data_IF_914011114767
#
_entry.id   IF_914011114767
#
_cell.length_a   1.000
_cell.length_b   1.000
_cell.length_c   1.000
_cell.angle_alpha   90.00
_cell.angle_beta   90.00
_cell.angle_gamma   90.00
#
_symmetry.space_group_name_H-M   'P 1'
#
loop_
_entity.id
_entity.type
_entity.pdbx_description
1 polymer ?
#
# COMPACT_ATOMS: atom_id res chain seq x y z
N UNK A 1 46.73 4.27 -60.41
CA UNK A 1 45.31 4.63 -60.11
C UNK A 1 44.68 3.95 -59.12
N UNK A 2 44.49 4.44 -57.59
CA UNK A 2 43.97 3.89 -57.02
C UNK A 2 42.60 4.60 -56.74
N UNK A 3 41.74 3.38 -56.33
CA UNK A 3 40.49 3.74 -56.45
C UNK A 3 40.19 3.43 -54.65
N UNK A 4 39.57 4.82 -54.81
CA UNK A 4 38.48 4.84 -53.22
C UNK A 4 37.49 4.41 -53.19
N UNK A 5 37.78 3.08 -52.55
CA UNK A 5 36.04 2.78 -51.71
C UNK A 5 35.45 3.62 -50.57
N UNK A 6 34.54 4.15 -51.23
CA UNK A 6 33.59 4.62 -50.30
C UNK A 6 33.19 4.11 -49.13
N UNK A 7 33.32 3.42 -48.08
CA UNK A 7 32.60 2.39 -47.50
C UNK A 7 31.37 3.73 -46.38
N UNK A 8 29.97 3.15 -47.24
CA UNK A 8 28.87 4.28 -46.37
C UNK A 8 28.64 3.57 -45.06
N UNK A 9 29.00 3.69 -43.94
CA UNK A 9 28.54 2.99 -42.25
C UNK A 9 26.99 3.69 -42.74
N UNK A 10 26.22 2.55 -42.89
CA UNK A 10 24.51 2.87 -41.96
C UNK A 10 24.63 2.94 -40.86
N UNK A 11 24.21 3.98 -40.03
CA UNK A 11 24.21 3.78 -38.70
C UNK A 11 22.63 3.19 -38.37
N UNK A 12 22.63 2.07 -38.39
CA UNK A 12 21.06 1.17 -37.50
C UNK A 12 21.17 1.78 -36.36
N UNK A 13 20.53 2.54 -35.98
CA UNK A 13 19.97 3.32 -34.45
C UNK A 13 19.16 2.13 -33.91
N UNK A 14 19.77 0.95 -33.09
CA UNK A 14 18.46 0.39 -32.50
C UNK A 14 17.19 1.04 -32.40
N UNK A 15 16.36 0.39 -33.02
CA UNK A 15 14.59 1.45 -32.82
C UNK A 15 14.16 0.25 -31.14
N UNK A 16 14.58 1.04 -30.50
CA UNK A 16 13.60 0.75 -29.07
C UNK A 16 12.14 0.67 -29.41
N UNK A 17 11.31 -0.35 -29.32
CA UNK A 17 10.40 -0.68 -29.70
C UNK A 17 10.20 -0.44 -27.79
N UNK A 18 9.67 1.00 -27.65
CA UNK A 18 9.15 1.42 -26.47
C UNK A 18 7.99 0.35 -26.32
N UNK A 19 8.11 -0.49 -25.59
CA UNK A 19 6.81 -1.70 -24.18
C UNK A 19 6.38 -1.36 -23.39
N UNK A 20 4.98 -1.81 -23.00
CA UNK A 20 4.21 -1.66 -22.27
C UNK A 20 4.82 -2.13 -21.22
N UNK A 21 4.32 -2.28 -19.81
CA UNK A 21 5.01 -3.39 -18.82
C UNK A 21 3.95 -4.47 -19.02
N UNK A 22 3.77 -5.66 -18.66
CA UNK A 22 3.52 -6.46 -18.53
C UNK A 22 1.68 -6.46 -18.49
N UNK A 23 1.15 -7.17 -19.04
CA UNK A 23 -0.43 -6.65 -18.65
C UNK A 23 -0.77 -7.67 -17.04
N UNK A 24 -2.28 -6.91 -16.87
CA UNK A 24 -2.98 -7.92 -15.69
C UNK A 24 -2.91 -9.63 -16.17
N UNK A 25 -3.04 -10.08 -17.09
CA UNK A 25 -2.71 -11.56 -16.99
C UNK A 25 -1.62 -12.30 -17.65
N UNK A 26 -0.57 -11.29 -17.30
CA UNK A 26 0.89 -11.79 -17.33
C UNK A 26 1.22 -11.58 -15.93
N UNK A 27 1.09 -9.87 -15.14
CA UNK A 27 1.21 -10.24 -14.01
C UNK A 27 0.75 -10.86 -13.12
N UNK A 28 -0.71 -11.16 -12.67
CA UNK A 28 -1.50 -11.81 -11.79
C UNK A 28 -2.06 -13.71 -12.55
N UNK A 29 -1.72 -13.31 -14.17
CA UNK A 29 -2.41 -14.56 -14.41
C UNK A 29 -3.30 -14.48 -15.53
N UNK A 30 -3.67 -15.47 -16.15
CA UNK A 30 -4.79 -15.68 -17.35
C UNK A 30 -5.99 -15.83 -16.76
N UNK A 31 -6.40 -16.38 -15.01
CA UNK A 31 -7.38 -16.43 -14.66
C UNK A 31 -8.20 -15.32 -14.08
N UNK A 32 -7.37 -14.19 -14.09
CA UNK A 32 -7.38 -12.79 -13.23
C UNK A 32 -6.99 -11.93 -14.49
N UNK A 33 -7.89 -11.55 -15.54
CA UNK A 33 -7.38 -10.93 -16.77
C UNK A 33 -8.09 -9.37 -16.32
N UNK A 34 -8.85 -9.05 -15.75
CA UNK A 34 -9.48 -7.43 -15.02
C UNK A 34 -8.87 -7.26 -13.36
N UNK A 35 -8.00 -8.17 -12.97
CA UNK A 35 -7.13 -7.69 -11.73
C UNK A 35 -6.43 -6.89 -11.77
N UNK A 36 -6.38 -5.18 -11.36
CA UNK A 36 -6.05 -4.06 -11.35
C UNK A 36 -5.37 -3.63 -12.78
N UNK A 37 -6.59 -3.84 -13.51
CA UNK A 37 -5.77 -3.78 -15.31
C UNK A 37 -6.08 -2.85 -15.39
N UNK A 38 -6.59 -1.30 -14.98
CA UNK A 38 -6.13 0.02 -15.30
C UNK A 38 -4.96 0.16 -15.07
N UNK A 39 -4.47 -0.04 -14.21
CA UNK A 39 -3.17 0.55 -13.96
C UNK A 39 -2.02 -0.75 -14.53
N UNK A 40 -2.49 -1.87 -15.39
CA UNK A 40 -1.08 -2.84 -15.86
C UNK A 40 -1.06 -2.79 -17.42
N UNK A 41 -0.22 -3.41 -18.10
CA UNK A 41 -0.03 -3.16 -19.48
C UNK A 41 -0.32 -2.30 -20.01
N UNK A 42 -1.45 -1.61 -21.51
CA UNK A 42 -1.33 -0.33 -22.10
C UNK A 42 -2.23 -0.18 -21.29
N UNK A 43 -2.47 0.34 -19.97
CA UNK A 43 -3.13 0.91 -18.97
C UNK A 43 -3.81 2.69 -19.81
N UNK A 44 -2.95 3.31 -20.48
CA UNK A 44 -3.39 4.87 -21.07
C UNK A 44 -4.60 4.80 -22.30
N UNK A 45 -4.63 3.12 -22.66
CA UNK A 45 -5.80 2.87 -23.48
C UNK A 45 -6.99 2.51 -22.57
N UNK A 46 -6.78 1.89 -21.81
CA UNK A 46 -8.23 2.04 -20.43
C UNK A 46 -9.08 3.49 -20.35
N UNK A 47 -10.32 3.10 -20.46
CA UNK A 47 -11.56 3.53 -20.12
C UNK A 47 -12.21 3.03 -18.83
N UNK A 48 -12.04 3.72 -18.01
CA UNK A 48 -12.59 3.41 -16.53
C UNK A 48 -14.34 3.44 -17.00
N UNK A 49 -14.50 4.46 -17.47
CA UNK A 49 -16.16 4.76 -17.79
C UNK A 49 -16.93 3.95 -18.75
N UNK A 50 -16.27 3.17 -19.41
CA UNK A 50 -16.13 2.30 -20.47
C UNK A 50 -16.60 0.88 -20.04
N UNK A 51 -15.92 0.76 -19.10
CA UNK A 51 -15.50 -0.77 -18.32
C UNK A 51 -16.45 -1.00 -17.12
N UNK A 52 -16.73 0.29 -16.28
CA UNK A 52 -17.49 0.48 -15.37
C UNK A 52 -18.71 1.04 -15.68
N UNK A 53 -19.03 2.10 -15.78
CA UNK A 53 -20.02 3.34 -15.93
C UNK A 53 -21.39 2.81 -16.42
N UNK A 54 -21.43 1.61 -16.68
CA UNK A 54 -22.88 0.82 -16.91
C UNK A 54 -23.35 0.29 -16.19
N UNK A 55 -22.46 -0.49 -14.73
CA UNK A 55 -23.71 -0.89 -13.48
C UNK A 55 -23.85 0.04 -12.90
N UNK A 56 -25.16 0.08 -12.57
CA UNK A 56 -25.87 0.50 -11.52
C UNK A 56 -25.15 -0.10 -9.98
N UNK A 57 -24.63 0.56 -9.59
CA UNK A 57 -24.08 0.34 -7.85
C UNK A 57 -22.40 0.28 -7.93
N UNK A 58 -22.02 -0.02 -9.18
CA UNK A 58 -20.53 -0.07 -8.87
C UNK A 58 -19.65 1.69 -9.17
N UNK A 59 -19.09 1.98 -8.12
CA UNK A 59 -18.66 2.73 -8.30
C UNK A 59 -17.33 2.76 -9.62
N UNK A 60 -17.23 3.70 -10.95
CA UNK A 60 -15.96 3.94 -11.88
C UNK A 60 -14.55 4.50 -11.03
N UNK A 61 -13.41 3.62 -10.94
CA UNK A 61 -12.50 3.73 -10.38
C UNK A 61 -12.28 5.30 -11.20
N UNK A 62 -11.17 5.69 -10.27
CA UNK A 62 -10.55 6.93 -10.96
C UNK A 62 -9.80 7.05 -12.28
N UNK A 63 -9.75 8.24 -13.23
CA UNK A 63 -8.72 7.97 -14.51
C UNK A 63 -7.49 8.04 -14.15
N UNK A 64 -6.40 7.35 -14.75
CA UNK A 64 -5.47 7.27 -13.87
C UNK A 64 -4.42 7.96 -15.53
N UNK A 65 -5.01 8.22 -16.31
CA UNK A 65 -4.49 8.99 -16.90
C UNK A 65 -4.91 10.49 -17.14
N UNK A 66 -3.34 11.02 -16.43
CA UNK A 66 -3.41 12.55 -15.90
C UNK A 66 -2.28 13.22 -16.39
N UNK A 67 -2.14 14.91 -16.20
CA UNK A 67 -1.32 15.68 -16.65
C UNK A 67 0.27 14.88 -16.09
N UNK A 68 1.92 14.64 -16.93
CA UNK A 68 2.74 13.55 -16.47
C UNK A 68 3.20 15.12 -15.30
N UNK A 69 2.96 16.26 -14.90
CA UNK A 69 3.67 16.48 -13.60
C UNK A 69 2.95 16.40 -12.24
N UNK A 70 1.64 15.91 -12.73
CA UNK A 70 0.58 15.81 -11.29
C UNK A 70 1.42 13.78 -11.27
N UNK A 71 2.19 13.50 -11.30
CA UNK A 71 2.21 11.90 -11.41
C UNK A 71 2.69 11.33 -10.19
N UNK A 72 3.34 12.17 -9.41
CA UNK A 72 3.28 11.90 -7.78
C UNK A 72 1.88 12.11 -7.14
N UNK A 73 0.95 10.98 -6.65
CA UNK A 73 0.03 11.23 -6.02
C UNK A 73 0.35 11.83 -4.74
N UNK A 74 1.03 11.03 -3.80
CA UNK A 74 1.06 11.11 -2.52
C UNK A 74 2.55 10.14 -1.53
N UNK A 75 3.00 10.57 -0.95
CA UNK A 75 4.10 9.71 0.18
C UNK A 75 3.27 9.60 1.50
N UNK A 76 4.02 8.37 1.95
CA UNK A 76 3.79 8.25 3.58
C UNK A 76 5.25 7.85 3.64
N UNK A 77 5.20 8.10 5.33
CA UNK A 77 6.63 7.95 5.99
C UNK A 77 6.74 6.73 7.44
N UNK A 78 7.35 6.61 7.84
CA UNK A 78 7.86 6.17 9.19
C UNK A 78 9.15 6.51 9.30
N UNK A 79 9.92 7.00 10.97
CA UNK A 79 10.86 6.35 10.82
C UNK A 79 11.49 5.67 12.35
N UNK A 80 11.96 5.30 12.39
CA UNK A 80 12.12 4.11 13.89
C UNK A 80 13.64 3.56 13.56
N UNK A 81 14.20 3.64 15.19
CA UNK A 81 15.52 3.60 15.18
C UNK A 81 16.80 3.88 14.53
N UNK A 82 16.75 5.21 14.25
CA UNK A 82 17.83 5.53 13.16
C UNK A 82 17.28 5.16 11.81
N UNK A 83 15.89 4.85 11.53
CA UNK A 83 15.73 4.58 9.81
C UNK A 83 14.50 4.85 9.08
N UNK A 84 14.49 5.95 8.15
CA UNK A 84 13.69 6.38 7.64
C UNK A 84 13.17 5.71 6.73
N UNK A 85 11.99 5.32 6.77
CA UNK A 85 11.19 4.84 5.50
C UNK A 85 10.19 5.09 4.83
N UNK A 86 10.13 6.05 3.13
CA UNK A 86 9.32 6.39 2.58
C UNK A 86 9.10 5.78 1.64
N UNK A 87 7.42 5.50 1.39
CA UNK A 87 6.74 5.05 0.17
C UNK A 87 6.09 6.18 -0.89
N UNK A 88 6.47 6.64 -2.03
CA UNK A 88 5.84 7.46 -3.13
C UNK A 88 5.05 6.39 -3.80
N UNK A 89 3.63 7.13 -3.90
CA UNK A 89 2.79 6.23 -4.86
C UNK A 89 2.91 7.16 -6.17
N UNK A 90 2.86 6.83 -7.06
CA UNK A 90 2.62 7.11 -8.41
C UNK A 90 1.42 6.72 -9.39
N UNK A 91 0.96 7.45 -10.06
CA UNK A 91 0.30 6.92 -10.98
C UNK A 91 0.68 6.13 -12.19
N UNK A 92 0.09 5.09 -12.73
CA UNK A 92 1.02 4.96 -13.85
C UNK A 92 2.31 5.60 -14.83
N UNK A 93 3.14 4.92 -15.05
CA UNK A 93 3.97 5.85 -16.45
C UNK A 93 3.55 5.46 -17.89
N UNK A 94 3.71 6.12 -18.74
CA UNK A 94 3.75 5.92 -19.87
C UNK A 94 4.93 5.05 -19.86
N UNK A 95 5.06 4.35 -21.13
CA UNK A 95 6.37 3.46 -21.58
C UNK A 95 7.59 4.10 -21.84
N UNK A 96 7.90 5.73 -22.26
CA UNK A 96 9.14 6.55 -22.24
C UNK A 96 9.80 7.08 -21.07
N UNK A 97 8.39 7.20 -19.93
CA UNK A 97 8.93 8.00 -19.18
C UNK A 97 9.99 7.05 -17.78
N UNK A 98 11.33 8.22 -17.22
CA UNK A 98 11.75 7.35 -16.63
C UNK A 98 11.14 6.63 -15.24
N UNK A 99 11.85 5.46 -15.07
CA UNK A 99 11.23 4.48 -14.31
C UNK A 99 12.04 5.12 -12.55
N UNK A 100 13.00 6.02 -12.49
CA UNK A 100 13.59 6.23 -11.74
C UNK A 100 12.84 7.83 -10.43
N UNK A 101 12.75 7.82 -9.59
CA UNK A 101 12.16 8.37 -8.38
C UNK A 101 13.26 9.24 -7.58
N UNK A 102 13.00 10.49 -7.48
CA UNK A 102 14.39 10.86 -6.44
C UNK A 102 13.49 11.70 -4.82
N UNK A 103 14.62 10.96 -4.18
CA UNK A 103 14.11 11.92 -3.07
C UNK A 103 15.09 13.25 -2.25
N UNK A 104 14.45 14.23 -2.55
CA UNK A 104 15.71 15.77 -1.99
C UNK A 104 14.78 15.84 -0.51
N UNK A 105 15.73 16.50 0.08
CA UNK A 105 15.65 17.28 1.61
C UNK A 105 16.32 18.99 0.91
N UNK A 106 15.94 19.54 1.82
CA UNK A 106 16.04 20.62 1.72
C UNK A 106 17.03 21.32 3.04
N UNK A 107 18.22 21.65 2.63
CA UNK A 107 19.40 22.16 3.47
C UNK A 107 19.05 23.59 3.20
N UNK A 108 19.18 24.11 4.32
CA UNK A 108 19.38 25.90 4.10
C UNK A 108 17.94 26.20 2.69
N UNK A 109 18.81 26.93 2.29
CA UNK A 109 18.34 27.18 0.66
C UNK A 109 18.15 26.38 -0.91
N UNK A 110 18.77 25.09 -0.50
CA UNK A 110 18.99 24.44 -1.41
C UNK A 110 18.54 22.50 -1.64
N UNK A 111 17.95 22.54 -2.31
CA UNK A 111 17.45 20.64 -2.54
C UNK A 111 18.80 20.32 -2.83
N UNK A 112 18.49 19.06 -1.97
CA UNK A 112 19.65 17.78 -1.74
C UNK A 112 18.82 16.58 -1.91
N UNK A 113 19.81 16.06 -3.75
CA UNK A 113 19.28 14.70 -4.12
C UNK A 113 19.90 13.79 -3.04
N UNK A 114 19.01 13.07 -2.03
CA UNK A 114 19.43 12.36 -0.89
C UNK A 114 19.44 11.03 -1.39
N UNK A 115 18.39 10.55 -1.98
CA UNK A 115 18.23 9.15 -2.85
C UNK A 115 17.75 8.97 -4.33
N UNK A 116 18.04 8.45 -4.85
CA UNK A 116 17.31 7.42 -6.39
C UNK A 116 16.61 6.03 -6.46
N UNK A 117 15.70 5.95 -6.45
CA UNK A 117 15.07 4.81 -6.53
C UNK A 117 14.34 4.26 -7.75
N UNK A 118 13.90 3.07 -8.27
CA UNK A 118 13.16 2.73 -9.57
C UNK A 118 12.22 2.51 -9.15
N UNK A 119 10.63 2.75 -9.43
CA UNK A 119 9.80 2.20 -9.22
C UNK A 119 9.70 0.55 -9.62
N UNK A 120 8.32 -0.12 -7.95
CA UNK A 120 7.68 -1.26 -8.24
C UNK A 120 7.18 -1.75 -9.55
N UNK A 121 6.96 -2.32 -9.88
CA UNK A 121 5.57 -2.72 -11.15
C UNK A 121 5.40 -3.92 -10.48
N UNK A 122 4.10 -4.77 -10.00
CA UNK A 122 2.55 -3.57 -10.72
C UNK A 122 2.47 -2.59 -9.52
N UNK A 123 1.47 -1.80 -9.46
CA UNK A 123 1.37 -0.88 -8.27
C UNK A 123 1.99 0.28 -8.27
N UNK A 124 2.87 0.54 -9.24
CA UNK A 124 3.98 2.45 -9.34
C UNK A 124 4.40 3.05 -8.05
N UNK A 125 4.71 2.09 -7.28
CA UNK A 125 5.42 2.99 -6.07
C UNK A 125 6.50 2.64 -6.18
N UNK A 126 7.42 3.86 -5.47
CA UNK A 126 8.60 3.93 -5.21
C UNK A 126 9.16 4.23 -3.44
N UNK A 127 10.02 3.20 -3.33
CA UNK A 127 10.39 3.20 -2.08
C UNK A 127 11.98 3.24 -1.49
N UNK A 128 12.10 4.36 -0.49
CA UNK A 128 13.24 4.81 0.02
C UNK A 128 13.35 4.64 1.04
N UNK A 129 14.95 3.92 1.45
CA UNK A 129 15.05 3.42 3.07
C UNK A 129 16.37 4.58 3.18
N UNK A 130 16.70 5.26 4.34
CA UNK A 130 17.08 6.07 4.70
C UNK A 130 18.05 5.45 6.25
N UNK A 131 19.37 5.22 6.15
CA UNK A 131 19.55 4.38 7.73
C UNK A 131 20.47 6.02 7.88
N UNK A 132 20.96 5.95 9.69
CA UNK A 132 21.45 7.02 10.42
C UNK A 132 20.39 8.42 10.65
N UNK A 133 19.23 8.37 10.05
CA UNK A 133 18.67 9.19 10.04
C UNK A 133 18.39 9.62 11.14
N UNK A 134 18.92 11.04 11.78
CA UNK A 134 18.84 12.44 12.54
C UNK A 134 16.76 12.55 12.61
N UNK A 135 16.22 12.17 13.59
CA UNK A 135 14.75 12.58 13.78
C UNK A 135 14.99 13.47 14.86
N UNK A 136 15.90 14.71 15.05
CA UNK A 136 15.64 15.44 15.91
C UNK A 136 15.02 16.65 15.63
N UNK A 137 15.39 17.11 14.54
CA UNK A 137 14.67 17.90 13.47
C UNK A 137 13.95 17.90 12.30
N UNK A 138 12.95 18.74 12.27
CA UNK A 138 12.20 18.38 11.27
C UNK A 138 12.80 18.86 9.44
N UNK A 139 12.81 18.29 8.47
CA UNK A 139 13.20 18.07 7.23
C UNK A 139 11.70 18.62 6.51
N UNK A 140 11.73 19.78 5.45
CA UNK A 140 11.74 19.75 4.28
C UNK A 140 11.59 18.87 3.29
N UNK A 141 10.99 17.74 2.93
CA UNK A 141 11.33 17.25 1.32
C UNK A 141 10.38 16.85 0.14
N UNK A 142 11.49 16.64 -0.71
CA UNK A 142 10.38 16.28 -1.87
C UNK A 142 10.44 15.22 -2.58
N UNK A 143 9.69 14.54 -3.36
CA UNK A 143 9.58 13.65 -3.84
C UNK A 143 9.61 14.18 -5.62
N UNK A 144 10.61 13.81 -6.17
CA UNK A 144 10.26 14.31 -7.73
C UNK A 144 10.47 13.04 -9.06
N UNK A 145 9.90 13.48 -10.09
CA UNK A 145 9.43 12.19 -11.10
C UNK A 145 9.82 12.95 -12.57
N UNK A 146 10.78 12.50 -13.40
CA UNK A 146 11.02 13.22 -14.73
C UNK A 146 11.79 15.15 -13.87
N UNK A 147 11.15 15.58 -14.85
CA UNK A 147 11.72 16.93 -14.45
C UNK A 147 11.07 17.89 -13.75
N UNK A 148 9.72 17.50 -13.72
CA UNK A 148 8.15 18.56 -13.89
C UNK A 148 7.48 18.29 -12.22
N UNK A 149 7.28 16.70 -12.14
CA UNK A 149 6.52 16.01 -11.56
C UNK A 149 7.05 16.19 -9.73
N UNK A 150 6.57 17.47 -8.77
CA UNK A 150 7.23 17.33 -7.56
C UNK A 150 5.81 17.25 -6.83
N UNK A 151 6.19 16.33 -5.50
CA UNK A 151 5.56 16.03 -4.34
C UNK A 151 6.14 16.68 -3.08
N UNK A 152 5.63 17.93 -2.59
CA UNK A 152 6.27 18.47 -1.13
C UNK A 152 5.68 17.72 0.31
N UNK A 153 6.31 17.79 1.29
CA UNK A 153 6.34 17.63 2.47
C UNK A 153 6.71 18.17 3.38
N UNK A 154 6.74 17.05 5.09
CA UNK A 154 7.85 17.46 5.47
C UNK A 154 8.14 16.32 6.71
N UNK A 155 9.43 15.66 7.10
CA UNK A 155 9.56 14.74 7.83
C UNK A 155 9.80 15.20 9.44
N UNK A 156 8.25 15.12 10.01
CA UNK A 156 8.48 15.79 11.35
C UNK A 156 9.96 15.04 12.51
N UNK A 157 10.42 16.22 13.10
CA UNK A 157 11.22 15.25 14.22
C UNK A 157 10.05 14.70 15.18
N UNK A 158 10.87 13.85 15.79
CA UNK A 158 10.19 13.19 17.13
C UNK A 158 9.87 13.69 18.09
N UNK A 159 8.47 13.94 18.73
CA UNK A 159 7.71 14.25 19.63
C UNK A 159 8.55 13.95 21.25
N UNK A 160 9.62 13.29 21.39
CA UNK A 160 9.98 12.83 22.56
C UNK A 160 10.08 13.52 23.93
N UNK A 161 10.15 14.89 23.23
CA UNK A 161 10.31 16.27 24.47
C UNK A 161 8.59 16.35 24.72
N UNK A 162 7.51 16.12 24.08
CA UNK A 162 5.77 16.49 24.36
C UNK A 162 5.88 15.01 25.34
N UNK A 163 4.74 15.30 26.64
CA UNK A 163 4.22 15.27 27.40
C UNK A 163 3.15 14.22 26.90
N UNK A 164 2.43 14.55 25.77
CA UNK A 164 0.99 13.73 25.61
C UNK A 164 1.35 14.06 24.36
N UNK A 165 1.10 11.99 23.21
CA UNK A 165 1.22 12.11 21.81
C UNK A 165 -0.05 11.78 21.49
N UNK A 166 -0.66 12.78 20.43
CA UNK A 166 -1.87 12.27 19.98
C UNK A 166 -2.11 11.50 18.44
N UNK A 167 -2.58 10.32 18.60
CA UNK A 167 -2.81 9.47 17.28
C UNK A 167 -4.39 9.91 17.16
N UNK A 168 -4.68 10.21 15.46
CA UNK A 168 -5.96 9.97 15.28
C UNK A 168 -5.71 8.64 13.96
N UNK A 169 -6.84 8.21 14.97
CA UNK A 169 -7.36 7.05 14.25
C UNK A 169 -8.73 6.60 13.16
N UNK A 170 -8.27 6.16 12.19
CA UNK A 170 -8.81 6.23 10.82
C UNK A 170 -9.34 5.03 10.60
N UNK A 171 -10.83 4.41 9.58
CA UNK A 171 -10.61 2.94 9.61
C UNK A 171 -11.97 3.21 8.63
N UNK A 172 -11.90 2.37 7.28
CA UNK A 172 -13.34 2.32 6.34
C UNK A 172 -13.75 3.91 5.77
N UNK A 173 -12.63 3.86 4.46
CA UNK A 173 -12.96 5.31 3.20
C UNK A 173 -13.91 4.61 2.46
N UNK A 174 -15.49 4.79 2.95
CA UNK A 174 -16.37 3.57 2.57
C UNK A 174 -16.50 4.76 0.74
N UNK A 175 -16.56 3.98 -0.30
CA UNK A 175 -16.78 4.45 -1.52
C UNK A 175 -17.89 4.92 -2.26
N UNK A 176 -18.78 5.23 -0.62
CA UNK A 176 -20.41 5.29 -0.71
C UNK A 176 -20.37 7.25 -1.00
N UNK A 177 -19.17 7.74 0.18
CA UNK A 177 -19.34 9.23 -0.51
C UNK A 177 -18.01 9.79 -0.99
N UNK A 178 -18.26 10.37 -2.12
CA UNK A 178 -17.22 10.54 -2.95
C UNK A 178 -16.51 11.58 -2.76
N UNK A 179 -15.39 11.81 -3.11
CA UNK A 179 -14.59 12.85 -3.39
C UNK A 179 -13.54 13.50 -2.21
N UNK A 180 -13.54 14.92 -2.03
CA UNK A 180 -12.05 14.79 -0.83
C UNK A 180 -13.04 14.75 0.31
N UNK A 181 -12.05 14.15 1.26
CA UNK A 181 -12.53 14.07 2.94
C UNK A 181 -12.25 15.71 3.31
N UNK A 182 -12.80 16.79 3.02
CA UNK A 182 -12.22 17.97 3.89
C UNK A 182 -12.58 18.55 5.28
N UNK A 183 -13.95 17.89 5.59
CA UNK A 183 -14.30 18.26 7.16
C UNK A 183 -12.67 17.30 8.21
N UNK A 184 -13.20 16.06 7.80
CA UNK A 184 -11.94 15.09 8.02
C UNK A 184 -10.85 16.08 8.35
N UNK A 185 -10.01 15.81 7.02
CA UNK A 185 -9.02 16.65 6.40
C UNK A 185 -8.55 17.89 7.97
N UNK A 186 -9.64 18.86 7.62
CA UNK A 186 -9.65 20.29 8.19
C UNK A 186 -9.87 20.04 9.58
N UNK A 187 -10.29 18.81 10.21
CA UNK A 187 -10.28 18.88 11.85
C UNK A 187 -9.14 18.30 12.10
N UNK A 188 -8.55 17.21 11.41
CA UNK A 188 -6.98 16.89 11.84
C UNK A 188 -5.62 17.53 11.46
N UNK A 189 -6.08 18.50 10.69
CA UNK A 189 -5.40 19.74 11.02
C UNK A 189 -5.28 20.98 12.03
N UNK A 190 -6.66 20.88 12.60
CA UNK A 190 -6.50 21.72 13.63
C UNK A 190 -6.23 21.03 15.40
N UNK A 191 -6.30 19.52 14.91
CA UNK A 191 -5.79 18.15 16.02
C UNK A 191 -4.69 18.51 15.80
N UNK A 192 -3.86 18.55 15.20
CA UNK A 192 -2.54 18.29 14.86
C UNK A 192 -1.91 17.37 15.51
N UNK A 193 -2.27 16.06 14.85
CA UNK A 193 -1.79 14.59 15.42
C UNK A 193 -0.52 14.34 14.90
N UNK A 194 0.37 13.44 15.72
CA UNK A 194 1.55 13.48 15.50
C UNK A 194 1.55 11.64 15.08
N UNK A 195 0.51 11.01 15.08
CA UNK A 195 0.39 9.23 14.73
C UNK A 195 -0.71 10.03 14.11
N UNK A 196 -1.16 9.40 12.40
CA UNK A 196 -1.59 8.80 11.94
C UNK A 196 -1.94 7.40 11.70
N UNK A 197 -3.36 6.41 12.16
CA UNK A 197 -3.39 5.43 11.76
C UNK A 197 -4.59 5.32 10.91
N UNK A 198 -4.41 4.22 10.01
CA UNK A 198 -5.33 3.71 8.96
C UNK A 198 -5.42 2.30 8.89
N UNK A 199 -6.91 2.00 10.03
CA UNK A 199 -6.74 0.63 10.68
C UNK A 199 -7.27 -0.29 9.17
N UNK A 200 -7.17 -0.37 8.34
CA UNK A 200 -7.79 -1.05 6.90
C UNK A 200 -8.92 -0.27 6.63
N UNK A 201 -9.57 -1.27 5.21
CA UNK A 201 -10.37 -0.34 4.28
C UNK A 201 -10.17 1.00 3.59
N UNK A 202 -8.88 1.06 3.54
CA UNK A 202 -8.37 2.49 2.91
C UNK A 202 -9.13 2.75 1.34
N UNK A 203 -9.44 1.66 0.54
CA UNK A 203 -10.05 1.46 -0.63
C UNK A 203 -11.53 0.29 -0.85
N UNK A 204 -12.50 0.79 -1.63
CA UNK A 204 -13.22 -0.93 -1.41
C UNK A 204 -13.28 -0.91 -3.40
N UNK A 205 -12.67 -0.56 -4.06
CA UNK A 205 -12.38 -0.92 -5.30
C UNK A 205 -11.85 -2.47 -5.25
N UNK A 206 -12.50 -3.46 -5.55
CA UNK A 206 -12.13 -4.26 -4.79
C UNK A 206 -10.98 -5.51 -6.05
N UNK A 207 -11.11 -4.74 -7.10
CA UNK A 207 -10.37 -5.45 -8.33
C UNK A 207 -9.45 -4.72 -9.16
N UNK A 208 -9.27 -2.61 -8.54
CA UNK A 208 -8.78 -1.88 -8.80
C UNK A 208 -7.96 -1.12 -7.64
N UNK A 209 -7.16 -2.17 -7.39
CA UNK A 209 -6.70 -1.41 -6.11
C UNK A 209 -5.38 -0.21 -6.20
N UNK A 210 -4.85 -0.52 -7.09
CA UNK A 210 -3.91 0.97 -7.72
C UNK A 210 -4.99 2.22 -7.55
N UNK A 211 -6.11 1.98 -9.02
CA UNK A 211 -6.92 3.47 -8.38
C UNK A 211 -7.22 3.78 -7.36
N UNK A 212 -8.23 2.42 -6.31
CA UNK A 212 -8.88 3.17 -5.24
C UNK A 212 -7.34 3.80 -4.09
N UNK A 213 -6.07 2.85 -3.84
CA UNK A 213 -5.18 3.53 -3.24
C UNK A 213 -4.69 4.90 -3.54
N UNK A 214 -5.12 5.44 -4.82
CA UNK A 214 -4.42 7.05 -5.59
C UNK A 214 -5.32 7.64 -4.87
N UNK A 215 -6.71 7.28 -5.13
CA UNK A 215 -8.16 7.84 -4.63
C UNK A 215 -7.70 8.00 -3.33
N UNK A 216 -7.91 7.00 -2.33
CA UNK A 216 -7.48 7.25 -1.07
C UNK A 216 -6.41 8.33 -0.26
N UNK A 217 -4.74 7.82 -1.91
CA UNK A 217 -4.32 8.94 -1.38
C UNK A 217 -4.28 10.48 -1.41
N UNK A 218 -5.10 10.53 -2.61
CA UNK A 218 -5.38 12.25 -2.98
C UNK A 218 -6.41 12.99 -1.72
N UNK A 219 -7.29 11.44 -1.28
CA UNK A 219 -8.03 12.28 -0.13
C UNK A 219 -7.24 12.69 0.96
N UNK A 220 -6.55 12.11 1.63
CA UNK A 220 -5.53 12.52 2.95
C UNK A 220 -4.11 12.55 2.73
N UNK A 221 -3.64 13.44 1.45
CA UNK A 221 -2.22 13.65 1.09
C UNK A 221 -1.52 14.65 1.61
N UNK A 222 -2.73 15.96 2.16
CA UNK A 222 -2.77 17.08 2.51
C UNK A 222 -2.65 17.28 4.31
N UNK A 223 -2.95 16.08 5.04
CA UNK A 223 -2.58 15.68 6.54
C UNK A 223 -1.15 14.45 5.82
N UNK A 224 -1.01 13.65 4.84
CA UNK A 224 0.57 12.83 5.19
C UNK A 224 1.41 13.01 4.97
N UNK A 225 1.56 13.85 3.94
CA UNK A 225 2.41 14.72 3.70
C UNK A 225 3.57 15.06 4.71
N UNK A 226 3.34 15.18 5.92
CA UNK A 226 3.83 15.78 6.79
C UNK A 226 4.03 14.97 8.30
N UNK A 227 2.91 14.14 8.49
CA UNK A 227 2.56 12.98 9.43
C UNK A 227 3.16 11.62 9.26
N UNK A 228 4.34 11.43 9.87
CA UNK A 228 4.31 9.48 9.99
C UNK A 228 2.95 8.78 10.08
N UNK A 229 2.54 8.45 9.23
CA UNK A 229 1.32 7.24 8.85
C UNK A 229 1.89 5.79 8.84
N UNK A 230 1.16 5.21 9.62
CA UNK A 230 0.35 3.92 9.50
C UNK A 230 -0.83 3.28 9.04
N UNK A 231 -0.32 2.50 7.70
CA UNK A 231 -1.63 1.94 7.49
C UNK A 231 -1.39 0.83 6.88
N UNK A 232 -2.43 -0.46 7.28
CA UNK A 232 -2.10 -1.74 7.30
C UNK A 232 -3.74 -2.35 6.44
N UNK A 233 -3.24 -3.32 5.46
CA UNK A 233 -4.66 -3.63 4.54
C UNK A 233 -5.67 -4.79 5.21
N UNK A 234 -7.21 -4.23 5.23
CA UNK A 234 -7.98 -5.09 5.66
C UNK A 234 -8.25 -5.80 4.15
N UNK A 235 -9.74 -6.62 4.69
CA UNK A 235 -10.55 -7.49 3.43
C UNK A 235 -10.74 -5.82 1.76
N UNK A 236 -11.38 -5.26 2.39
CA UNK A 236 -11.68 -4.68 1.07
C UNK A 236 -10.39 -4.05 0.50
N UNK A 237 -9.92 -3.44 1.12
CA UNK A 237 -7.87 -3.48 0.52
C UNK A 237 -7.39 -4.60 -0.72
N UNK A 238 -7.54 -6.04 -0.11
CA UNK A 238 -7.32 -7.09 -0.88
C UNK A 238 -8.76 -7.24 -1.74
N UNK A 239 -9.70 -7.13 -1.65
CA UNK A 239 -10.97 -7.10 -2.55
C UNK A 239 -12.03 -8.20 -2.27
N UNK A 240 -11.54 -9.05 -1.33
CA UNK A 240 -12.63 -10.27 -0.80
C UNK A 240 -13.52 -9.81 0.37
N UNK A 241 -14.64 -10.55 0.30
CA UNK A 241 -15.89 -10.21 1.03
C UNK A 241 -15.58 -10.01 2.68
N UNK A 242 -14.57 -11.31 3.16
CA UNK A 242 -14.04 -11.18 4.32
C UNK A 242 -12.46 -11.81 4.59
N UNK A 243 -12.19 -11.39 5.02
CA UNK A 243 -10.15 -11.51 4.94
C UNK A 243 -9.85 -12.89 6.24
N UNK A 244 -10.04 -14.01 5.86
CA UNK A 244 -9.02 -15.07 6.48
C UNK A 244 -8.13 -15.52 5.96
N UNK A 245 -7.13 -14.89 6.57
CA UNK A 245 -5.72 -15.14 5.82
C UNK A 245 -5.04 -16.17 5.69
N UNK A 246 -5.42 -17.43 6.77
CA UNK A 246 -4.64 -18.88 6.94
C UNK A 246 -3.54 -19.00 5.77
N UNK A 247 -2.87 -17.86 6.25
CA UNK A 247 -1.37 -18.26 6.39
C UNK A 247 -1.00 -18.51 4.45
N UNK A 248 -1.60 -17.29 3.91
CA UNK A 248 -1.88 -17.32 2.61
C UNK A 248 -2.16 -18.97 1.57
N UNK A 249 -3.04 -19.35 2.11
CA UNK A 249 -3.35 -20.71 1.28
C UNK A 249 -4.32 -19.91 0.52
N UNK A 250 -4.95 -20.65 -0.66
CA UNK A 250 -5.81 -20.29 -1.48
C UNK A 250 -7.30 -20.97 -1.04
N UNK A 251 -8.27 -19.55 -1.78
CA UNK A 251 -9.43 -19.49 -0.94
C UNK A 251 -9.99 -20.49 -1.81
N UNK A 252 -11.44 -20.23 -1.62
CA UNK A 252 -12.39 -21.87 -2.22
C UNK A 252 -13.22 -20.62 -3.57
N UNK A 253 -13.24 -19.46 -2.79
CA UNK A 253 -14.86 -18.31 -3.36
C UNK A 253 -14.00 -16.85 -2.77
N UNK A 254 -14.26 -15.98 -3.62
CA UNK A 254 -14.21 -14.76 -2.96
C UNK A 254 -14.65 -14.64 -1.88
N UNK A 255 -15.59 -14.77 -1.12
CA UNK A 255 -16.55 -14.33 0.13
C UNK A 255 -16.01 -15.00 1.30
N UNK A 256 -14.36 -15.78 0.76
CA UNK A 256 -13.34 -15.99 2.00
C UNK A 256 -13.73 -17.12 3.30
N UNK A 257 -14.74 -17.84 3.52
CA UNK A 257 -14.95 -18.28 4.42
C UNK A 257 -14.39 -19.89 4.99
N UNK A 258 -13.54 -20.25 3.74
CA UNK A 258 -12.42 -21.29 3.79
C UNK A 258 -11.45 -20.83 4.18
N UNK A 259 -10.61 -19.53 4.34
CA UNK A 259 -9.62 -19.39 4.61
C UNK A 259 -8.78 -19.01 3.41
N UNK A 260 -8.10 -18.51 3.67
CA UNK A 260 -6.53 -17.87 1.94
C UNK A 260 -7.08 -16.69 1.80
N UNK A 261 -6.54 -16.91 0.63
CA UNK A 261 -6.53 -15.52 -0.27
C UNK A 261 -7.20 -15.92 -1.64
N UNK A 262 -8.17 -15.36 -2.38
CA UNK A 262 -9.03 -15.96 -3.67
C UNK A 262 -7.78 -15.38 -5.08
N UNK A 263 -7.61 -14.04 -4.75
CA UNK A 263 -6.50 -13.30 -5.78
C UNK A 263 -5.27 -14.00 -5.54
N UNK A 264 -4.43 -14.04 -6.36
CA UNK A 264 -3.14 -14.45 -6.98
C UNK A 264 -2.25 -13.92 -5.81
N UNK A 265 -1.17 -14.38 -5.29
CA UNK A 265 -0.07 -13.89 -3.85
C UNK A 265 0.73 -12.85 -4.13
N UNK A 266 0.73 -12.82 -5.63
CA UNK A 266 1.67 -11.67 -5.80
C UNK A 266 0.63 -10.30 -6.18
N UNK A 267 -0.79 -10.14 -6.31
CA UNK A 267 -1.58 -9.13 -6.12
C UNK A 267 -1.65 -8.82 -4.51
N UNK A 268 -1.65 -9.98 -3.89
CA UNK A 268 -1.83 -9.40 -2.38
C UNK A 268 -0.11 -8.47 -1.73
N UNK A 269 0.34 -9.24 -2.29
CA UNK A 269 2.50 -8.72 -2.20
C UNK A 269 2.39 -7.45 -2.47
N UNK A 270 1.37 -7.07 -3.86
CA UNK A 270 1.56 -5.42 -4.56
C UNK A 270 0.68 -4.74 -3.25
N UNK A 271 -0.67 -5.17 -2.69
CA UNK A 271 -1.40 -4.54 -2.04
C UNK A 271 -0.80 -4.23 -1.17
N UNK A 272 -0.26 -5.18 0.22
CA UNK A 272 0.39 -4.64 0.99
C UNK A 272 2.03 -4.32 1.06
N UNK A 273 2.62 -4.56 -0.41
CA UNK A 273 3.67 -3.58 -0.52
C UNK A 273 3.32 -2.13 -0.61
N UNK A 274 1.98 -1.96 -1.33
CA UNK A 274 1.65 -0.09 -1.16
C UNK A 274 1.26 0.75 -0.01
N UNK A 275 0.48 -0.23 0.36
CA UNK A 275 0.10 0.20 2.08
C UNK A 275 1.21 0.11 3.24
N UNK A 276 2.02 -1.00 3.39
CA UNK A 276 3.04 -1.22 4.27
C UNK A 276 4.09 -1.02 4.47
N UNK A 277 4.96 -0.90 3.23
CA UNK A 277 6.11 -1.13 2.86
C UNK A 277 7.32 -0.12 3.45
N UNK A 278 6.29 1.05 3.84
CA UNK A 278 6.95 2.41 4.51
C UNK A 278 7.01 2.44 6.38
N UNK A 279 6.53 1.32 6.87
CA UNK A 279 6.05 0.79 7.77
C UNK A 279 7.95 0.37 8.57
N UNK A 280 8.64 0.12 9.57
CA UNK A 280 9.41 -0.84 10.12
C UNK A 280 9.92 -1.71 9.58
N UNK A 281 11.00 -2.11 9.62
CA UNK A 281 10.88 -3.66 8.99
C UNK A 281 9.86 -4.67 9.63
N UNK A 282 9.60 -5.77 9.42
CA UNK A 282 8.81 -6.64 9.91
C UNK A 282 10.19 -7.44 10.90
N UNK A 283 8.97 -8.01 12.07
CA UNK A 283 9.69 -8.11 12.92
C UNK A 283 9.74 -10.28 12.99
N UNK A 284 9.09 -10.37 11.38
CA UNK A 284 9.57 -11.55 10.87
C UNK A 284 10.33 -11.77 9.83
N UNK A 285 11.97 -12.25 9.40
CA UNK A 285 12.51 -12.12 8.54
C UNK A 285 12.11 -12.82 7.87
N UNK A 286 11.69 -14.02 7.87
CA UNK A 286 10.72 -14.82 7.18
C UNK A 286 10.10 -14.72 5.88
N UNK A 287 10.16 -15.45 5.25
CA UNK A 287 8.70 -15.61 4.47
C UNK A 287 7.61 -17.29 4.87
N UNK A 288 6.56 -16.91 4.72
CA UNK A 288 5.64 -17.54 5.45
C UNK A 288 5.56 -19.01 4.08
N UNK A 289 4.96 -20.25 4.38
CA UNK A 289 5.24 -21.42 3.67
C UNK A 289 4.40 -21.02 2.30
N UNK A 290 3.81 -19.97 2.15
CA UNK A 290 2.95 -19.77 1.26
C UNK A 290 3.89 -18.59 0.27
N UNK A 291 5.13 -18.15 0.65
CA UNK A 291 6.00 -17.37 -0.11
C UNK A 291 5.10 -15.91 0.26
N UNK A 292 4.55 -15.51 0.59
CA UNK A 292 4.22 -14.35 1.07
C UNK A 292 5.29 -13.69 2.30
N UNK A 293 5.64 -12.31 2.51
CA UNK A 293 6.07 -11.90 3.16
C UNK A 293 5.17 -11.29 4.53
N UNK A 294 5.63 -10.72 5.72
CA UNK A 294 5.17 -10.12 6.68
C UNK A 294 5.50 -9.01 6.53
N UNK A 295 4.64 -8.00 7.33
CA UNK A 295 4.67 -6.56 7.70
C UNK A 295 4.27 -5.79 9.20
N UNK A 296 4.22 -6.69 9.99
CA UNK A 296 4.14 -6.62 11.46
C UNK A 296 5.22 -6.23 12.31
N UNK A 297 5.37 -5.49 12.73
CA UNK A 297 6.82 -4.39 13.44
C UNK A 297 5.78 -3.52 14.84
N UNK A 298 7.03 -2.88 14.96
CA UNK A 298 7.51 -1.97 16.50
C UNK A 298 7.28 -0.42 15.40
N UNK A 299 6.64 0.03 16.14
CA UNK A 299 6.79 1.39 15.55
C UNK A 299 7.24 2.58 16.88
N UNK A 300 8.18 3.64 17.51
CA UNK A 300 8.03 4.12 18.39
C UNK A 300 8.37 5.42 17.92
N UNK A 301 7.52 6.04 18.90
CA UNK A 301 6.95 7.59 18.66
C UNK A 301 7.03 8.12 19.82
N UNK A 302 7.73 9.11 19.83
CA UNK A 302 7.88 10.16 21.27
C UNK A 302 7.89 9.77 22.53
N UNK A 303 8.92 8.62 22.35
CA UNK A 303 8.81 7.52 23.92
C UNK A 303 7.90 6.11 23.80
N UNK A 304 6.31 6.32 23.24
CA UNK A 304 6.00 4.97 23.11
C UNK A 304 6.07 4.13 22.24
N UNK A 305 6.44 2.82 22.66
CA UNK A 305 6.54 1.64 21.49
C UNK A 305 4.88 1.13 21.36
N UNK A 306 4.56 1.29 20.02
CA UNK A 306 3.40 0.90 19.21
C UNK A 306 4.07 -0.36 18.83
N UNK A 307 3.00 -1.54 18.95
CA UNK A 307 3.06 -2.74 18.23
C UNK A 307 2.07 -2.72 16.65
N UNK A 308 2.45 -3.46 15.59
CA UNK A 308 1.28 -2.83 14.40
C UNK A 308 1.40 -4.38 13.95
N UNK A 309 -0.09 -4.73 14.45
CA UNK A 309 -0.33 -6.44 13.54
C UNK A 309 -0.61 -6.52 12.15
N UNK A 310 -0.69 -7.63 11.80
CA UNK A 310 -1.13 -8.26 10.43
C UNK A 310 -2.38 -9.25 11.33
N UNK A 311 -3.29 -8.42 11.61
CA UNK A 311 -4.80 -9.27 12.17
C UNK A 311 -5.60 -10.22 11.17
N UNK A 312 -5.15 -9.59 9.62
CA UNK A 312 -5.90 -10.72 8.85
C UNK A 312 -5.26 -11.87 8.60
N UNK A 313 -3.74 -11.87 8.14
CA UNK A 313 -2.79 -12.91 7.43
C UNK A 313 -3.15 -14.75 7.56
N UNK A 314 -3.32 -14.36 9.13
CA UNK A 314 -2.89 -15.65 9.99
C UNK A 314 -3.99 -16.42 10.60
N UNK A 315 -5.29 -15.56 10.65
CA UNK A 315 -6.60 -15.58 11.15
C UNK A 315 -7.07 -16.96 10.32
N UNK A 316 -7.38 -17.87 11.29
CA UNK A 316 -8.21 -19.13 10.33
C UNK A 316 -9.49 -19.13 10.06
N UNK A 317 -10.22 -19.74 8.54
CA UNK A 317 -11.32 -19.63 8.39
C UNK A 317 -12.18 -20.48 8.79
N UNK A 318 -13.20 -19.87 9.10
CA UNK A 318 -14.46 -20.61 9.73
C UNK A 318 -14.65 -21.85 9.60
N UNK A 319 -15.24 -21.46 8.15
CA UNK A 319 -15.99 -22.52 7.04
C UNK A 319 -15.80 -24.38 7.61
N UNK A 320 -16.33 -24.69 8.37
CA UNK A 320 -16.02 -26.27 8.53
C UNK A 320 -15.12 -26.70 9.85
N UNK A 321 -14.84 -25.30 10.81
CA UNK A 321 -14.22 -25.22 11.45
C UNK A 321 -14.67 -24.95 13.19
N UNK A 322 -15.97 -24.25 12.87
CA UNK A 322 -16.97 -23.39 14.13
C UNK A 322 -18.44 -24.43 13.30
N UNK A 323 -18.98 -24.45 14.66
CA UNK A 323 -20.51 -24.51 14.16
C UNK A 323 -21.44 -23.32 13.01
N UNK A 324 -22.25 -23.40 12.42
CA UNK A 324 -22.86 -22.98 11.88
C UNK A 324 -23.90 -22.29 12.78
N UNK A 325 -23.65 -20.85 12.85
CA UNK A 325 -24.83 -20.04 13.68
C UNK A 325 -25.34 -18.88 13.03
N UNK A 326 -25.28 -18.92 11.98
CA UNK A 326 -25.94 -18.15 10.59
C UNK A 326 -25.81 -18.49 9.45
N UNK A 327 -26.53 -17.73 8.75
CA UNK A 327 -26.31 -17.48 7.16
C UNK A 327 -24.77 -17.45 6.10
N UNK A 328 -23.92 -17.67 6.77
CA UNK A 328 -22.50 -17.71 6.48
C UNK A 328 -21.73 -18.29 7.42
N UNK A 329 -20.91 -19.18 7.09
CA UNK A 329 -19.73 -19.72 8.04
C UNK A 329 -19.10 -18.70 9.19
N UNK A 330 -18.83 -17.52 8.80
CA UNK A 330 -18.24 -16.18 9.57
C UNK A 330 -19.29 -15.39 10.32
N UNK A 331 -20.74 -15.79 10.21
CA UNK A 331 -21.87 -14.92 10.81
C UNK A 331 -22.55 -15.93 11.77
N UNK A 332 -22.61 -15.21 13.52
CA UNK A 332 -23.22 -15.38 14.54
C UNK A 332 -24.73 -14.29 14.59
N UNK A 333 -25.88 -15.08 14.23
CA UNK A 333 -26.81 -13.84 14.38
C UNK A 333 -27.43 -13.55 16.15
N UNK A 334 -27.45 -14.87 16.29
CA UNK A 334 -28.16 -14.76 17.89
C UNK A 334 -26.70 -14.33 18.62
N UNK A 335 -26.90 -12.85 20.09
CA UNK A 335 -25.87 -12.65 21.06
C UNK A 335 -26.13 -13.84 21.83
N UNK A 336 -26.71 -14.02 22.09
CA UNK A 336 -26.68 -15.35 23.21
C UNK A 336 -25.81 -16.50 23.38
N UNK A 337 -25.40 -16.68 22.24
CA UNK A 337 -24.70 -17.76 21.73
C UNK A 337 -23.73 -18.24 22.67
N UNK A 338 -23.21 -19.84 22.91
CA UNK A 338 -22.19 -19.98 23.59
C UNK A 338 -21.01 -19.42 23.00
N UNK A 339 -19.98 -18.50 23.45
CA UNK A 339 -18.80 -18.27 23.31
C UNK A 339 -17.62 -19.53 23.02
N UNK A 340 -17.73 -20.58 24.03
CA UNK A 340 -16.23 -21.58 23.82
C UNK A 340 -16.95 -22.41 22.81
N UNK A 341 -17.91 -22.16 21.91
CA UNK A 341 -18.53 -23.15 20.74
C UNK A 341 -17.68 -22.78 19.73
N UNK A 342 -17.21 -21.92 19.60
CA UNK A 342 -16.01 -21.26 18.72
C UNK A 342 -14.42 -21.10 18.98
N UNK A 343 -14.43 -20.78 20.67
CA UNK A 343 -12.82 -20.80 20.75
C UNK A 343 -12.23 -22.49 21.01
N UNK A 344 -12.37 -22.86 19.71
CA UNK A 344 -11.71 -24.25 19.52
C UNK A 344 -10.50 -24.33 19.64
N UNK A 345 -10.08 -25.59 20.06
CA UNK A 345 -8.39 -26.11 19.30
C UNK A 345 -7.82 -26.10 18.30
N UNK A 346 -6.76 -25.37 18.12
CA UNK A 346 -6.17 -25.35 16.97
C UNK A 346 -6.35 -24.40 15.58
N UNK A 347 -7.35 -23.39 16.25
CA UNK A 347 -8.13 -22.42 15.68
C UNK A 347 -6.49 -21.02 15.60
N UNK A 348 -6.39 -20.54 14.80
CA UNK A 348 -5.20 -19.04 15.09
C UNK A 348 -5.90 -17.86 14.50
N UNK A 349 -6.09 -16.40 15.50
CA UNK A 349 -6.10 -15.49 15.53
C UNK A 349 -4.60 -15.10 14.78
N UNK A 350 -3.55 -14.59 15.54
CA UNK A 350 -2.82 -14.02 15.28
C UNK A 350 -1.53 -14.92 14.69
N UNK A 351 -1.26 -15.99 14.20
CA UNK A 351 -0.20 -16.84 14.17
C UNK A 351 0.91 -16.83 15.10
N UNK A 352 2.14 -17.69 15.09
CA UNK A 352 3.05 -18.17 16.01
C UNK A 352 3.93 -16.95 15.72
N UNK A 353 4.53 -16.62 14.90
CA UNK A 353 5.47 -15.63 14.44
C UNK A 353 5.12 -14.33 15.10
N UNK A 354 4.02 -13.80 14.74
CA UNK A 354 3.49 -12.32 15.43
C UNK A 354 3.20 -13.07 17.12
N UNK A 355 3.28 -13.63 17.94
CA UNK A 355 3.02 -13.86 18.94
C UNK A 355 4.06 -14.18 19.74
N UNK A 356 5.06 -14.44 18.51
CA UNK A 356 6.15 -14.21 19.41
C UNK A 356 6.86 -12.55 19.55
N UNK A 357 6.60 -12.30 18.68
CA UNK A 357 7.00 -10.71 18.43
C UNK A 357 6.07 -10.21 19.81
N UNK A 358 4.73 -10.34 19.85
CA UNK A 358 4.26 -9.79 20.66
C UNK A 358 4.52 -10.41 22.35
N UNK A 359 5.04 -11.46 22.63
CA UNK A 359 5.40 -12.00 24.10
C UNK A 359 6.61 -11.17 24.08
N UNK A 360 7.67 -10.88 23.38
CA UNK A 360 8.90 -9.94 23.50
C UNK A 360 8.49 -8.83 23.16
N UNK A 361 7.64 -8.13 22.71
CA UNK A 361 7.48 -6.20 23.01
C UNK A 361 6.63 -6.21 24.15
N UNK A 362 5.80 -7.01 24.37
CA UNK A 362 5.17 -7.04 26.15
C UNK A 362 5.93 -6.94 27.39
N UNK A 363 7.27 -7.24 27.12
CA UNK A 363 7.98 -7.51 28.20
C UNK A 363 8.83 -6.16 28.40
N UNK A 364 8.48 -4.94 27.73
CA UNK A 364 9.37 -3.73 28.03
C UNK A 364 8.44 -3.12 29.54
#
# INVERSE_FOLDING_TARGET
>A
MIQKLLCLFCLILPIYLVQAEPSSSDVFGKGFPHLDHLATGEWWKADPEAVYGKNKGQRTPGKLNIERNQVIAFALYTYDAGTLKLTAQLYPLLPEESREVRLEVKNAKVWEEISKVKIAYPGWSAHFRLEDWDASRNYRYRVRHGEKAVFEGAIRRDPISKKEIVVANLSCNSTRDPGPRANIVNNLKKIDPDLLFFAGDQTYHHTEHTSGWIEFGLQFREIMKDRPTITIPDDHDIGQANLWGEYGKKAKNPQGPSGGYYYPLKYVSMVERQQAWHLPDTAYEGTLKSGLSTYFTRLRVGGLDFAILEDRKFKSGPEGKIPKMGPRPDHINDPSYDRSSVDLPGLKLLGEEQLIFLAEWSQD
#
